data_IF_961869618346
#
_entry.id   IF_961869618346
#
_cell.length_a   1.000
_cell.length_b   1.000
_cell.length_c   1.000
_cell.angle_alpha   90.00
_cell.angle_beta   90.00
_cell.angle_gamma   90.00
#
_symmetry.space_group_name_H-M   'P 1'
#
loop_
_entity.id
_entity.type
_entity.pdbx_description
1 polymer ?
#
# COMPACT_ATOMS: atom_id res chain seq x y z
N UNK A 1 3.49 -4.99 14.11
CA UNK A 1 1.96 -5.46 13.37
C UNK A 1 0.96 -6.01 14.18
N UNK A 2 1.35 -7.12 14.72
CA UNK A 2 0.59 -8.05 15.43
C UNK A 2 0.19 -7.28 16.91
N UNK A 3 0.85 -6.85 17.50
CA UNK A 3 0.48 -5.53 18.91
C UNK A 3 -0.47 -4.61 18.73
N UNK A 4 -0.11 -4.03 17.17
CA UNK A 4 -1.04 -3.09 16.60
C UNK A 4 -2.56 -3.54 16.26
N UNK A 5 -2.65 -4.87 16.62
CA UNK A 5 -3.87 -5.11 16.49
C UNK A 5 -4.63 -5.09 14.64
N UNK A 6 -3.84 -5.08 13.78
CA UNK A 6 -3.99 -5.21 12.54
C UNK A 6 -4.63 -6.36 11.91
N UNK A 7 -5.39 -6.70 11.08
CA UNK A 7 -6.19 -7.55 10.60
C UNK A 7 -5.10 -8.10 9.40
N UNK A 8 -5.43 -9.57 9.23
CA UNK A 8 -4.60 -9.81 7.94
C UNK A 8 -4.66 -9.21 6.48
N UNK A 9 -5.39 -8.67 6.19
CA UNK A 9 -5.65 -7.68 5.03
C UNK A 9 -5.13 -6.33 4.89
N UNK A 10 -4.29 -5.96 6.48
CA UNK A 10 -4.11 -4.71 6.74
C UNK A 10 -2.42 -4.57 6.47
N UNK A 11 -1.91 -5.98 7.21
CA UNK A 11 -0.46 -6.10 6.98
C UNK A 11 0.03 -6.16 5.34
N UNK A 12 -0.03 -5.22 4.27
CA UNK A 12 0.29 -4.86 3.28
C UNK A 12 1.98 -4.59 3.52
N UNK A 13 2.60 -4.19 2.80
CA UNK A 13 3.98 -3.81 2.42
C UNK A 13 3.41 -1.75 3.00
N UNK A 14 2.44 -1.19 2.61
CA UNK A 14 1.94 -0.16 3.32
C UNK A 14 1.57 0.17 4.89
N UNK A 15 1.73 -1.26 5.86
CA UNK A 15 1.61 -1.35 7.01
C UNK A 15 2.18 -0.15 8.17
N UNK A 16 3.10 -0.03 8.00
CA UNK A 16 4.12 1.09 8.41
C UNK A 16 3.07 2.35 8.62
N UNK A 17 2.68 2.99 7.36
CA UNK A 17 1.68 4.26 7.56
C UNK A 17 0.49 4.52 8.31
N UNK A 18 -0.11 3.05 8.09
CA UNK A 18 -1.14 2.92 8.90
C UNK A 18 -0.74 2.63 10.08
N UNK A 19 0.04 2.04 10.60
CA UNK A 19 0.42 2.37 12.04
C UNK A 19 0.77 3.75 12.52
N UNK A 20 1.15 4.25 11.81
CA UNK A 20 1.81 5.72 12.18
C UNK A 20 0.40 6.37 12.19
N UNK A 21 -0.43 6.52 11.20
CA UNK A 21 -2.22 6.78 11.04
C UNK A 21 -2.81 6.54 12.56
N UNK A 22 -2.74 5.45 12.98
CA UNK A 22 -3.39 5.05 13.74
C UNK A 22 -2.92 5.69 15.55
N UNK A 23 -1.67 5.76 15.46
CA UNK A 23 -0.97 6.84 16.48
C UNK A 23 -1.84 7.86 16.56
N UNK A 24 -1.17 8.50 15.55
CA UNK A 24 -1.75 10.08 15.01
C UNK A 24 -2.81 10.14 15.36
N UNK A 25 -4.02 9.13 15.27
CA UNK A 25 -5.25 9.00 15.62
C UNK A 25 -5.85 8.81 17.36
N UNK A 26 -4.88 8.03 18.11
CA UNK A 26 -4.87 7.95 19.63
C UNK A 26 -4.61 9.23 20.41
N UNK A 27 -3.50 9.89 19.57
CA UNK A 27 -3.19 10.95 19.71
C UNK A 27 -3.77 12.41 20.19
N UNK A 28 -4.18 12.78 19.10
CA UNK A 28 -4.97 13.87 18.70
C UNK A 28 -6.56 13.49 18.75
N UNK A 29 -7.31 14.57 19.54
CA UNK A 29 -8.57 14.43 18.94
C UNK A 29 -9.16 15.26 18.02
N UNK A 30 -8.50 16.10 17.10
CA UNK A 30 -8.70 16.45 16.28
C UNK A 30 -8.42 15.76 14.57
N UNK A 31 -7.97 14.22 14.73
CA UNK A 31 -7.57 13.08 13.75
C UNK A 31 -8.06 13.51 12.49
N UNK A 32 -9.11 14.35 11.94
CA UNK A 32 -9.42 14.62 10.81
C UNK A 32 -8.03 15.60 10.17
N UNK A 33 -8.04 16.41 10.76
CA UNK A 33 -6.71 17.78 10.30
C UNK A 33 -5.78 17.61 10.48
N UNK A 34 -5.09 17.03 11.76
CA UNK A 34 -3.56 17.06 12.09
C UNK A 34 -3.40 15.49 11.92
N UNK A 35 -4.02 14.49 11.03
CA UNK A 35 -3.31 13.07 10.78
C UNK A 35 -3.47 13.23 9.19
N UNK A 36 -4.07 14.20 8.29
CA UNK A 36 -4.07 14.51 6.94
C UNK A 36 -3.09 14.03 6.42
N UNK A 37 -2.16 14.33 6.33
CA UNK A 37 -0.93 14.17 5.82
C UNK A 37 -0.61 12.24 5.86
N UNK A 38 -0.59 11.83 7.03
CA UNK A 38 -0.50 10.66 6.84
C UNK A 38 -1.79 9.93 5.93
N UNK A 39 -2.17 10.35 6.19
CA UNK A 39 -4.10 9.70 5.30
C UNK A 39 -3.60 9.91 3.90
N UNK A 40 -2.89 10.96 3.36
CA UNK A 40 -2.38 10.90 1.96
C UNK A 40 -1.24 10.25 1.64
N UNK A 41 -0.64 10.01 2.69
CA UNK A 41 1.12 9.09 2.29
C UNK A 41 0.39 7.47 2.03
N UNK A 42 -0.28 7.17 3.23
CA UNK A 42 -0.99 5.41 3.11
C UNK A 42 -1.84 5.71 1.66
N UNK A 43 -2.43 6.50 1.07
CA UNK A 43 -3.28 6.44 0.09
C UNK A 43 -2.21 6.31 -1.05
N UNK A 44 -0.77 7.06 -1.51
CA UNK A 44 0.05 7.00 -1.98
C UNK A 44 0.55 5.63 -2.09
N UNK A 45 0.96 5.21 -1.04
CA UNK A 45 1.61 4.44 -0.99
C UNK A 45 0.41 3.20 -1.24
N UNK A 46 -0.14 2.48 -1.33
CA UNK A 46 -1.47 1.79 -1.86
C UNK A 46 -1.43 2.21 -3.40
N UNK A 47 -1.75 3.25 -3.52
CA UNK A 47 -1.75 3.41 -5.36
C UNK A 47 -0.92 2.84 -5.94
N UNK A 48 1.20 3.41 -5.54
CA UNK A 48 2.23 2.37 -5.69
C UNK A 48 2.12 1.18 -6.13
N UNK A 49 1.39 0.55 -5.12
CA UNK A 49 1.75 -1.07 -4.98
C UNK A 49 0.83 -1.20 -6.07
N UNK A 50 -0.77 -0.80 -6.13
CA UNK A 50 -0.98 -1.24 -7.09
C UNK A 50 -0.57 -1.27 -8.75
N UNK A 51 0.19 -0.02 -8.66
CA UNK A 51 0.53 0.26 -9.92
C UNK A 51 2.01 -1.04 -9.92
N UNK A 52 2.51 -1.08 -9.15
CA UNK A 52 3.80 -2.18 -9.14
C UNK A 52 2.90 -3.60 -9.36
N UNK A 53 2.01 -3.89 -8.73
CA UNK A 53 1.30 -5.52 -9.50
C UNK A 53 0.54 -5.38 -11.16
N UNK A 54 0.09 -3.97 -10.90
CA UNK A 54 -0.17 -3.84 -12.67
C UNK A 54 1.56 -3.94 -13.80
N UNK A 55 2.09 -3.43 -13.47
CA UNK A 55 3.36 -3.33 -13.74
C UNK A 55 4.18 -5.10 -13.92
N UNK A 56 3.87 -5.17 -13.31
CA UNK A 56 4.78 -6.83 -13.13
C UNK A 56 3.57 -7.85 -13.91
N UNK A 57 2.28 -8.00 -13.76
CA UNK A 57 1.07 -8.18 -14.81
C UNK A 57 1.47 -7.67 -16.41
N UNK A 58 1.83 -6.61 -16.58
CA UNK A 58 2.30 -6.13 -17.84
C UNK A 58 3.67 -6.72 -18.41
N UNK A 59 4.70 -6.80 -17.55
CA UNK A 59 5.83 -7.50 -17.35
C UNK A 59 5.53 -9.09 -17.84
N UNK A 60 5.03 -9.77 -17.22
CA UNK A 60 4.97 -10.99 -17.87
C UNK A 60 4.31 -10.70 -19.23
N UNK A 61 3.27 -10.74 -18.81
CA UNK A 61 2.35 -10.66 -20.40
C UNK A 61 2.99 -10.38 -21.89
N UNK A 62 4.01 -9.37 -21.15
CA UNK A 62 4.89 -9.10 -22.80
C UNK A 62 6.11 -10.34 -22.64
N UNK A 63 6.93 -10.96 -21.73
CA UNK A 63 7.47 -11.70 -21.75
C UNK A 63 7.21 -13.71 -22.23
N UNK A 64 5.84 -13.79 -21.97
CA UNK A 64 4.81 -14.33 -22.97
C UNK A 64 4.66 -14.24 -24.58
N UNK A 65 4.25 -13.15 -24.97
CA UNK A 65 4.62 -12.47 -26.02
C UNK A 65 5.98 -12.83 -26.69
N UNK A 66 6.70 -12.25 -26.63
CA UNK A 66 8.29 -12.64 -27.24
C UNK A 66 8.73 -13.57 -26.65
N UNK A 67 8.26 -14.93 -26.23
CA UNK A 67 8.46 -16.60 -25.99
C UNK A 67 8.04 -17.24 -26.88
N UNK A 68 6.45 -16.32 -26.97
CA UNK A 68 5.52 -17.34 -28.42
C UNK A 68 6.23 -16.94 -29.75
N UNK A 69 6.82 -15.70 -29.77
CA UNK A 69 7.40 -15.13 -31.22
C UNK A 69 8.41 -15.92 -31.43
N UNK A 70 9.39 -16.41 -30.31
CA UNK A 70 10.89 -17.13 -30.85
C UNK A 70 10.82 -18.77 -31.21
N UNK A 71 8.97 -18.98 -30.69
CA UNK A 71 8.94 -20.30 -30.65
C UNK A 71 8.55 -20.98 -32.14
#
# INVERSE_FOLDING_TARGET
>A
MLAAGLRPHERDYCAHVLMAFQKCKAENFLASISCADLRHEYLRCHQADQLLRRKEYERERRLMAKQREKM
#
